data_IF_319883061481
#
_entry.id   IF_319883061481
#
_cell.length_a   1.000
_cell.length_b   1.000
_cell.length_c   1.000
_cell.angle_alpha   90.00
_cell.angle_beta   90.00
_cell.angle_gamma   90.00
#
_symmetry.space_group_name_H-M   'P 1'
#
loop_
_entity.id
_entity.type
_entity.pdbx_description
1 polymer ?
#
# COMPACT_ATOMS: atom_id res chain seq x y z
N UNK A 1 18.73 -19.60 -8.67
CA UNK A 1 17.84 -18.73 -8.34
C UNK A 1 18.77 -17.88 -7.17
N UNK A 2 18.97 -16.15 -7.24
CA UNK A 2 19.65 -15.65 -6.08
C UNK A 2 19.33 -15.54 -5.23
N UNK A 3 19.90 -15.52 -3.69
CA UNK A 3 19.18 -15.96 -1.93
C UNK A 3 19.27 -14.79 -1.93
N UNK A 4 19.46 -13.69 -2.62
CA UNK A 4 18.92 -12.84 -1.95
C UNK A 4 17.56 -11.82 -2.10
N UNK A 5 16.55 -12.73 -2.94
CA UNK A 5 15.51 -12.03 -3.24
C UNK A 5 14.25 -12.40 -2.35
N UNK A 6 14.49 -13.55 -1.45
CA UNK A 6 13.07 -13.91 -0.66
C UNK A 6 13.84 -12.96 0.79
N UNK A 7 15.07 -12.31 1.03
CA UNK A 7 15.07 -11.36 2.06
C UNK A 7 14.46 -10.25 1.56
N UNK A 8 14.59 -9.53 0.28
CA UNK A 8 14.25 -8.21 0.17
C UNK A 8 12.42 -8.21 -0.01
N UNK A 9 11.88 -9.38 0.04
CA UNK A 9 10.16 -9.45 0.11
C UNK A 9 9.93 -9.08 1.58
N UNK A 10 10.64 -9.96 2.15
CA UNK A 10 9.79 -9.48 3.59
C UNK A 10 9.88 -7.88 4.20
N UNK A 11 10.81 -7.36 3.93
CA UNK A 11 10.26 -5.33 4.02
C UNK A 11 9.74 -4.77 2.78
N UNK A 12 9.45 -5.39 1.88
CA UNK A 12 8.90 -4.71 0.76
C UNK A 12 7.43 -4.19 0.71
N UNK A 13 6.38 -4.96 1.77
CA UNK A 13 5.08 -4.47 2.06
C UNK A 13 5.32 -3.60 3.06
N UNK A 14 6.00 -2.93 3.98
CA UNK A 14 6.22 -2.23 4.95
C UNK A 14 6.50 -0.88 4.33
N UNK A 15 7.77 -1.39 3.13
CA UNK A 15 8.12 0.03 2.46
C UNK A 15 6.96 0.54 1.13
N UNK A 16 6.50 -0.44 0.99
CA UNK A 16 4.75 0.23 0.05
C UNK A 16 4.14 0.90 0.68
N UNK A 17 3.93 0.34 2.05
CA UNK A 17 2.51 0.90 2.52
C UNK A 17 3.37 2.46 3.29
N UNK A 18 4.99 2.39 3.47
CA UNK A 18 5.65 3.58 4.16
C UNK A 18 5.48 4.38 2.82
N UNK A 19 5.31 4.27 1.93
CA UNK A 19 5.46 5.00 0.05
C UNK A 19 3.93 5.69 0.37
N UNK A 20 2.74 4.81 0.53
CA UNK A 20 1.76 4.82 0.90
C UNK A 20 0.95 5.94 1.72
N UNK A 21 1.49 6.03 2.66
CA UNK A 21 1.40 6.37 3.41
C UNK A 21 2.05 8.09 3.12
N UNK A 22 3.25 8.35 2.47
CA UNK A 22 3.74 9.25 2.28
C UNK A 22 3.57 10.58 1.33
N UNK A 23 3.10 9.42 0.44
CA UNK A 23 2.27 10.30 -0.84
C UNK A 23 0.66 10.53 -0.28
N UNK A 24 -0.12 9.85 0.53
CA UNK A 24 -1.01 10.12 0.56
C UNK A 24 -0.89 11.73 1.48
N UNK A 25 -0.29 11.71 2.39
CA UNK A 25 -0.16 13.05 3.19
C UNK A 25 0.10 13.93 2.53
N UNK A 26 1.51 13.89 1.51
CA UNK A 26 1.75 14.49 0.42
C UNK A 26 0.84 15.13 -0.15
N UNK A 27 0.19 14.22 -0.72
CA UNK A 27 -1.37 14.82 -1.80
C UNK A 27 -2.68 16.29 -1.12
N UNK A 28 -2.25 15.58 0.09
CA UNK A 28 -3.50 16.00 1.24
C UNK A 28 -2.93 17.19 1.30
N UNK A 29 -1.67 17.17 1.88
CA UNK A 29 -1.21 18.84 2.38
C UNK A 29 -1.13 19.54 1.36
N UNK A 30 -0.38 19.14 -0.19
CA UNK A 30 -0.89 20.32 -1.10
C UNK A 30 -2.49 20.21 -1.81
N UNK A 31 -3.03 19.18 -2.08
CA UNK A 31 -4.57 19.45 -2.52
C UNK A 31 -4.97 20.46 -1.60
N UNK A 32 -5.11 20.51 -0.34
CA UNK A 32 -5.30 21.48 1.01
C UNK A 32 -4.88 23.27 0.42
N UNK A 33 -3.57 23.24 -0.12
CA UNK A 33 -2.72 24.63 0.08
C UNK A 33 -3.13 24.86 -1.43
N UNK A 34 -3.68 24.54 -2.17
CA UNK A 34 -3.77 24.37 -4.01
C UNK A 34 -5.44 24.76 -3.86
N UNK A 35 -6.38 24.81 -2.83
CA UNK A 35 -7.54 24.33 -3.13
C UNK A 35 -8.55 23.51 -4.26
N UNK A 36 -7.52 22.14 -4.45
CA UNK A 36 -8.30 21.24 -4.88
C UNK A 36 -10.11 20.63 -4.38
N UNK A 37 -10.09 21.22 -3.10
CA UNK A 37 -11.44 20.78 -2.60
C UNK A 37 -12.78 21.65 -3.15
N UNK A 38 -11.96 23.05 -3.91
CA UNK A 38 -13.21 24.16 -4.14
C UNK A 38 -13.65 23.41 -5.43
N UNK A 39 -13.35 22.72 -6.65
CA UNK A 39 -13.77 22.62 -7.59
C UNK A 39 -14.71 21.19 -7.72
N UNK A 40 -15.67 21.30 -6.88
CA UNK A 40 -16.69 20.04 -6.59
C UNK A 40 -17.01 20.01 -8.31
N UNK A 41 -17.28 19.02 -8.67
CA UNK A 41 -17.92 18.77 -9.69
C UNK A 41 -18.68 17.14 -8.80
N UNK A 42 -19.74 17.50 -8.92
CA UNK A 42 -20.78 16.64 -8.36
C UNK A 42 -20.77 15.86 -7.23
N UNK A 43 -19.95 16.65 -6.30
CA UNK A 43 -19.84 16.26 -4.78
C UNK A 43 -17.95 15.80 -4.85
N UNK A 44 -17.76 15.30 -6.18
CA UNK A 44 -16.21 14.60 -6.39
C UNK A 44 -15.41 15.74 -6.13
N UNK A 45 -14.44 15.79 -5.02
CA UNK A 45 -13.61 16.85 -5.44
C UNK A 45 -12.42 16.26 -6.54
N UNK A 46 -11.20 16.92 -7.11
CA UNK A 46 -10.56 16.28 -7.70
C UNK A 46 -9.26 15.98 -6.63
N UNK A 47 -9.18 16.56 -5.68
CA UNK A 47 -8.22 15.68 -4.32
C UNK A 47 -8.53 14.34 -3.80
N UNK A 48 -10.23 14.50 -3.77
CA UNK A 48 -10.85 13.06 -3.26
C UNK A 48 -10.11 11.57 -4.22
N UNK A 49 -10.19 12.29 -5.99
CA UNK A 49 -9.73 11.46 -6.76
C UNK A 49 -8.30 11.32 -6.56
N UNK A 50 -7.54 11.94 -6.58
CA UNK A 50 -6.23 12.07 -6.31
C UNK A 50 -5.78 10.85 -5.38
N UNK A 51 -6.20 11.23 -3.96
CA UNK A 51 -5.94 10.69 -3.07
C UNK A 51 -6.72 9.13 -3.14
N UNK A 52 -7.99 8.71 -3.56
CA UNK A 52 -8.31 7.44 -3.77
C UNK A 52 -7.44 6.65 -5.32
N UNK A 53 -6.76 7.16 -6.04
CA UNK A 53 -6.36 6.46 -7.59
C UNK A 53 -4.62 6.34 -6.50
N UNK A 54 -4.15 6.97 -5.77
CA UNK A 54 -2.73 6.53 -4.87
C UNK A 54 -2.99 5.46 -3.88
N UNK A 55 -4.14 5.63 -3.55
CA UNK A 55 -4.56 4.33 -2.71
C UNK A 55 -4.69 2.80 -3.00
N UNK A 56 -5.89 3.03 -3.95
CA UNK A 56 -5.97 1.85 -5.24
C UNK A 56 -4.91 1.57 -5.61
N UNK A 57 -4.06 2.36 -6.45
CA UNK A 57 -2.75 1.72 -6.80
C UNK A 57 -1.65 0.80 -6.07
N UNK A 58 -1.73 1.48 -4.54
CA UNK A 58 -0.69 0.77 -3.36
C UNK A 58 -1.04 -0.05 -3.58
N UNK A 59 -2.57 -0.78 -3.29
CA UNK A 59 -3.16 -1.64 -2.87
C UNK A 59 -3.13 -2.68 -3.85
N UNK A 60 -2.96 -2.04 -5.05
CA UNK A 60 -2.44 -3.33 -6.20
C UNK A 60 -1.54 -3.85 -6.50
N UNK A 61 -0.33 -2.90 -5.69
CA UNK A 61 0.89 -3.04 -5.72
C UNK A 61 1.10 -4.00 -4.47
N UNK A 62 0.28 -3.89 -3.43
CA UNK A 62 0.74 -5.18 -2.03
C UNK A 62 -0.39 -6.21 -2.63
N UNK A 63 -1.69 -5.81 -3.46
CA UNK A 63 -2.14 -7.24 -3.52
C UNK A 63 -1.38 -8.24 -4.34
N UNK A 64 -0.25 -7.56 -5.59
CA UNK A 64 0.25 -8.35 -6.63
C UNK A 64 1.65 -8.98 -5.37
N UNK A 65 2.30 -8.06 -4.97
CA UNK A 65 3.41 -8.63 -3.92
C UNK A 65 2.59 -10.26 -3.14
N UNK A 66 2.09 -9.56 -2.79
CA UNK A 66 1.43 -11.23 -2.20
C UNK A 66 1.23 -12.22 -3.01
N UNK A 67 0.38 -11.93 -3.90
CA UNK A 67 0.35 -12.93 -4.89
C UNK A 67 1.40 -13.72 -5.04
N UNK A 68 3.01 -12.61 -5.48
CA UNK A 68 3.86 -13.07 -5.64
C UNK A 68 4.51 -14.23 -4.55
N UNK A 69 4.12 -13.46 -3.26
CA UNK A 69 4.72 -14.73 -2.11
C UNK A 69 4.57 -16.26 -1.91
N UNK A 70 2.59 -15.74 -2.23
CA UNK A 70 2.06 -17.33 -2.61
C UNK A 70 2.58 -17.81 -3.84
N UNK A 71 2.85 -17.57 -4.73
CA UNK A 71 3.35 -18.11 -6.11
C UNK A 71 4.65 -18.86 -6.44
N UNK A 72 5.69 -18.39 -5.25
CA UNK A 72 7.05 -18.03 -5.30
C UNK A 72 7.31 -19.85 -4.85
N UNK A 73 8.11 -20.51 -5.61
CA UNK A 73 8.56 -21.69 -5.22
C UNK A 73 8.96 -21.93 -4.20
N UNK A 74 8.66 -22.79 -3.20
CA UNK A 74 9.06 -22.80 -1.65
C UNK A 74 9.52 -24.28 -2.01
N UNK A 75 11.74 -24.87 -2.20
CA UNK A 75 11.94 -25.35 -1.97
C UNK A 75 12.00 -25.98 -0.54
N UNK A 76 10.83 -27.62 -0.61
CA UNK A 76 10.32 -27.95 0.63
C UNK A 76 11.09 -28.59 1.19
N UNK A 77 12.33 -28.51 1.48
CA UNK A 77 13.20 -29.16 1.78
C UNK A 77 14.40 -27.90 3.02
N UNK A 78 14.24 -27.25 2.65
CA UNK A 78 15.00 -25.68 3.33
C UNK A 78 13.64 -25.14 4.74
N UNK A 79 13.88 -25.80 5.89
CA UNK A 79 13.62 -25.12 7.10
C UNK A 79 13.10 -23.42 6.88
N UNK A 80 14.26 -22.60 6.47
CA UNK A 80 14.54 -21.08 6.31
C UNK A 80 13.81 -21.08 5.22
N UNK A 81 13.71 -21.13 4.18
CA UNK A 81 12.87 -21.00 3.00
C UNK A 81 11.42 -20.77 3.97
N UNK A 82 10.53 -21.49 4.31
CA UNK A 82 9.48 -21.89 4.72
C UNK A 82 9.05 -20.81 5.57
N UNK A 83 10.40 -20.74 6.39
CA UNK A 83 10.03 -19.28 7.36
C UNK A 83 9.83 -18.04 6.44
N UNK A 84 11.19 -17.77 5.57
CA UNK A 84 11.33 -16.41 5.62
C UNK A 84 10.29 -16.05 4.17
N UNK A 85 9.41 -17.36 3.73
CA UNK A 85 7.69 -16.77 2.83
C UNK A 85 6.89 -17.01 3.79
N UNK A 86 7.00 -17.41 4.43
CA UNK A 86 5.60 -17.18 5.98
C UNK A 86 5.59 -15.94 6.40
N UNK A 87 7.20 -15.17 6.53
CA UNK A 87 7.40 -13.51 7.23
C UNK A 87 7.00 -12.88 6.40
N UNK A 88 6.96 -12.69 4.58
CA UNK A 88 7.07 -12.18 3.37
C UNK A 88 5.46 -12.05 3.66
N UNK A 89 4.69 -13.25 3.91
CA UNK A 89 3.38 -13.04 3.24
C UNK A 89 2.53 -12.41 4.66
N UNK A 90 3.14 -12.78 5.89
CA UNK A 90 2.50 -11.91 6.86
C UNK A 90 2.64 -10.31 6.81
N UNK A 91 3.98 -10.13 6.48
CA UNK A 91 4.31 -8.52 6.63
C UNK A 91 3.57 -8.00 5.11
N UNK A 92 3.28 -8.40 4.30
CA UNK A 92 2.61 -8.52 3.22
C UNK A 92 1.10 -8.19 3.64
N UNK A 93 0.42 -9.01 4.51
CA UNK A 93 -0.52 -9.30 5.06
C UNK A 93 -1.24 -8.27 5.68
N UNK A 94 -0.30 -7.83 6.93
CA UNK A 94 -0.48 -6.38 7.72
C UNK A 94 -0.08 -5.27 6.81
N UNK A 95 1.04 -5.54 6.08
CA UNK A 95 0.89 -3.41 5.18
C UNK A 95 -0.72 -3.69 3.95
N UNK A 96 -1.13 -4.83 4.00
CA UNK A 96 -2.26 -4.61 3.37
C UNK A 96 -3.65 -3.81 4.20
N UNK A 97 -3.84 -4.63 5.51
CA UNK A 97 -4.29 -4.10 6.46
C UNK A 97 -4.29 -2.76 7.38
N UNK A 98 -3.05 -2.19 7.12
CA UNK A 98 -2.58 -0.98 7.73
C UNK A 98 -2.74 -0.04 6.18
N UNK A 99 -2.79 -0.11 5.05
CA UNK A 99 -3.41 -0.12 3.90
C UNK A 99 -4.45 0.54 3.87
N UNK A 100 -5.20 -0.43 3.90
CA UNK A 100 -6.62 -0.39 4.06
C UNK A 100 -7.26 0.79 4.94
N UNK A 101 -6.93 0.24 5.97
CA UNK A 101 -7.14 1.18 7.77
C UNK A 101 -6.68 2.75 6.94
N UNK A 102 -5.52 2.87 6.51
CA UNK A 102 -5.34 4.02 6.10
C UNK A 102 -5.98 5.17 5.00
N UNK A 103 -6.28 4.42 4.21
CA UNK A 103 -7.41 4.44 3.07
C UNK A 103 -9.31 4.73 3.56
N UNK A 104 -9.60 3.72 4.43
CA UNK A 104 -10.64 3.81 4.87
C UNK A 104 -11.02 5.61 5.28
N UNK A 105 -10.06 6.10 5.92
CA UNK A 105 -10.67 7.41 6.38
C UNK A 105 -10.53 8.22 5.26
N UNK A 106 -10.11 8.18 4.33
CA UNK A 106 -10.42 9.33 2.58
C UNK A 106 -11.90 9.36 2.21
N UNK A 107 -12.86 8.15 2.45
CA UNK A 107 -14.00 7.94 2.34
C UNK A 107 -14.95 8.24 3.44
N UNK A 108 -14.54 8.40 4.68
CA UNK A 108 -15.52 9.53 5.60
C UNK A 108 -14.62 10.69 6.10
N UNK A 109 -13.88 11.03 5.85
CA UNK A 109 -13.42 12.45 6.68
C UNK A 109 -13.68 13.65 5.39
N UNK A 110 -13.93 14.38 5.45
CA UNK A 110 -13.66 16.13 4.70
C UNK A 110 -12.30 16.03 4.83
N UNK A 111 -11.57 15.90 3.63
CA UNK A 111 -9.99 15.78 3.79
C UNK A 111 -9.16 17.94 4.42
N UNK A 112 -9.91 19.00 3.95
CA UNK A 112 -9.54 19.92 4.65
C UNK A 112 -10.91 20.50 5.13
N UNK A 113 -10.18 20.70 6.95
CA UNK A 113 -11.25 21.23 7.83
C UNK A 113 -10.49 22.29 7.96
#
# INVERSE_FOLDING_TARGET
>A
MKPRLPLLLIPAGFVIWASAFTLLYAALSLGCAFGWQNDAIGGVTPLRLTLLAIWLVHLAALASLLICCVRLPSDANARTSRFLRQAAIGSAAAAIAATVWTGAVILAATPCL
#
